data_IF_986801540486
#
_entry.id   IF_986801540486
#
_cell.length_a   1.000
_cell.length_b   1.000
_cell.length_c   1.000
_cell.angle_alpha   90.00
_cell.angle_beta   90.00
_cell.angle_gamma   90.00
#
_symmetry.space_group_name_H-M   'P 1'
#
loop_
_entity.id
_entity.type
_entity.pdbx_description
1 polymer ?
#
# COMPACT_ATOMS: atom_id res chain seq x y z
N UNK A 1 -16.49 -13.63 1.05
CA UNK A 1 -17.48 -13.38 -0.49
C UNK A 1 -18.82 -13.37 0.05
N UNK A 2 -19.87 -12.26 -0.31
CA UNK A 2 -21.30 -12.14 0.34
C UNK A 2 -21.64 -13.23 -1.04
N UNK A 3 -22.72 -13.77 -0.30
CA UNK A 3 -23.34 -14.99 -0.99
C UNK A 3 -24.26 -14.49 -1.64
N UNK A 4 -24.91 -14.96 -3.07
CA UNK A 4 -26.00 -14.72 -4.14
C UNK A 4 -27.14 -14.31 -3.32
N UNK A 5 -27.55 -12.78 -3.23
CA UNK A 5 -28.55 -12.42 -2.38
C UNK A 5 -28.46 -11.65 -1.36
N UNK A 6 -26.96 -11.32 -0.87
CA UNK A 6 -27.67 -10.67 0.17
C UNK A 6 -26.69 -9.25 -0.21
N UNK A 7 -27.99 -8.21 0.28
CA UNK A 7 -27.68 -6.73 -0.01
C UNK A 7 -26.01 -6.27 0.82
N UNK A 8 -24.95 -5.71 0.04
CA UNK A 8 -23.61 -5.50 0.14
C UNK A 8 -23.90 -4.45 1.12
N UNK A 9 -24.83 -3.06 1.06
CA UNK A 9 -25.24 -2.06 1.92
C UNK A 9 -25.57 -2.79 3.51
N UNK A 10 -26.27 -3.45 3.34
CA UNK A 10 -27.11 -4.57 4.66
C UNK A 10 -25.89 -5.02 5.40
N UNK A 11 -25.04 -5.77 4.59
CA UNK A 11 -23.73 -6.23 5.68
C UNK A 11 -23.17 -5.04 6.04
N UNK A 12 -22.59 -4.23 4.48
CA UNK A 12 -21.38 -3.20 5.34
C UNK A 12 -22.47 -2.27 6.82
N UNK A 13 -23.19 -2.25 7.08
CA UNK A 13 -23.73 -1.48 7.91
C UNK A 13 -23.89 -2.72 8.89
N UNK A 14 -23.60 -4.01 9.05
CA UNK A 14 -24.02 -4.65 10.22
C UNK A 14 -23.24 -4.45 11.37
N UNK A 15 -23.34 -4.30 12.71
CA UNK A 15 -22.77 -3.98 13.85
C UNK A 15 -21.54 -4.83 13.70
N UNK A 16 -21.20 -6.14 13.40
CA UNK A 16 -19.57 -7.14 13.47
C UNK A 16 -18.92 -6.55 12.26
N UNK A 17 -19.54 -6.04 11.31
CA UNK A 17 -18.67 -5.37 10.23
C UNK A 17 -17.98 -3.95 10.55
N UNK A 18 -18.68 -3.09 11.18
CA UNK A 18 -18.56 -2.00 11.74
C UNK A 18 -17.38 -2.16 12.59
N UNK A 19 -17.77 -2.75 13.65
CA UNK A 19 -16.55 -2.96 15.14
C UNK A 19 -15.16 -3.36 14.54
N UNK A 20 -15.33 -4.36 13.38
CA UNK A 20 -14.56 -5.05 12.92
C UNK A 20 -13.89 -3.69 12.14
N UNK A 21 -14.35 -2.53 11.21
CA UNK A 21 -13.92 -1.79 10.58
C UNK A 21 -13.62 -0.83 11.70
N UNK A 22 -14.13 -0.24 12.72
CA UNK A 22 -13.31 0.50 13.67
C UNK A 22 -11.87 -0.10 14.74
N UNK A 23 -11.72 -1.35 14.54
CA UNK A 23 -10.91 -1.94 15.32
C UNK A 23 -9.85 -2.40 13.90
N UNK A 24 -9.89 -2.31 12.84
CA UNK A 24 -9.00 -2.14 11.56
C UNK A 24 -8.74 -0.68 11.81
N UNK A 25 -9.82 0.12 11.59
CA UNK A 25 -9.26 1.72 11.99
C UNK A 25 -8.83 2.29 12.81
N UNK A 26 -8.27 1.50 13.66
CA UNK A 26 -7.30 1.96 15.11
C UNK A 26 -6.48 0.95 15.19
N UNK A 27 -6.03 0.07 15.30
CA UNK A 27 -5.17 -1.01 14.64
C UNK A 27 -4.01 -0.07 13.45
N UNK A 28 -5.10 0.93 12.20
CA UNK A 28 -3.92 1.19 11.13
C UNK A 28 -3.96 3.02 11.52
N UNK A 29 -4.61 3.08 12.70
CA UNK A 29 -4.74 5.17 12.76
C UNK A 29 -3.24 4.71 14.20
N UNK A 30 -2.09 4.68 14.00
CA UNK A 30 -1.06 4.52 14.37
C UNK A 30 -1.07 6.02 15.48
N UNK A 31 -1.62 6.13 16.93
CA UNK A 31 -1.34 7.37 16.93
C UNK A 31 0.05 7.81 17.30
N UNK A 32 0.85 8.61 16.87
CA UNK A 32 2.09 9.63 16.25
C UNK A 32 2.66 9.51 14.74
N UNK A 33 1.63 9.14 13.73
CA UNK A 33 1.96 9.63 12.57
C UNK A 33 1.75 10.58 12.08
N UNK A 34 2.87 11.66 12.50
CA UNK A 34 2.27 12.51 11.46
C UNK A 34 2.36 12.83 10.07
N UNK A 35 1.34 13.00 9.29
CA UNK A 35 1.55 12.87 7.64
C UNK A 35 1.29 14.57 7.61
N UNK A 36 2.27 15.49 6.87
CA UNK A 36 3.00 14.47 5.44
C UNK A 36 4.33 13.94 6.21
N UNK A 37 4.86 13.02 5.31
CA UNK A 37 5.80 12.09 5.74
C UNK A 37 6.92 13.35 6.27
N UNK A 38 7.49 13.43 7.67
CA UNK A 38 8.93 13.91 7.83
C UNK A 38 9.39 13.59 7.35
N UNK A 39 10.03 12.80 6.74
CA UNK A 39 11.29 12.57 5.59
C UNK A 39 10.49 12.96 4.12
N UNK A 40 12.02 12.65 2.90
CA UNK A 40 11.54 13.18 1.79
C UNK A 40 11.50 11.58 0.94
N UNK A 41 10.17 11.52 0.48
CA UNK A 41 10.21 10.12 -0.60
C UNK A 41 10.39 10.75 -2.20
N UNK A 42 11.38 10.01 -2.84
CA UNK A 42 11.84 9.72 -3.83
C UNK A 42 11.74 8.70 -4.76
N UNK A 43 11.58 8.94 -5.98
CA UNK A 43 10.80 7.05 -6.85
C UNK A 43 12.11 7.62 -7.90
N UNK A 44 13.07 6.86 -8.12
CA UNK A 44 14.20 6.87 -8.76
C UNK A 44 14.27 5.77 -9.69
N UNK A 45 14.52 5.62 -11.06
CA UNK A 45 15.51 5.08 -12.15
C UNK A 45 13.82 3.81 -13.09
N UNK A 46 12.65 4.95 -12.63
CA UNK A 46 11.40 4.54 -13.35
C UNK A 46 11.18 4.64 -14.61
N UNK A 47 11.18 4.33 -15.61
CA UNK A 47 10.97 4.87 -16.90
C UNK A 47 9.73 4.08 -17.61
N UNK A 48 8.59 4.57 -17.47
CA UNK A 48 7.39 4.11 -18.05
C UNK A 48 7.11 4.63 -19.34
N UNK A 49 6.32 3.64 -20.01
CA UNK A 49 5.82 3.85 -21.30
C UNK A 49 4.37 3.98 -21.41
N UNK A 50 4.26 5.52 -21.80
CA UNK A 50 2.37 5.78 -21.87
C UNK A 50 2.17 6.49 -20.27
N UNK A 51 0.90 5.87 -20.03
CA UNK A 51 0.15 6.28 -19.19
C UNK A 51 -0.14 5.22 -17.70
N UNK A 52 1.19 4.28 -17.75
CA UNK A 52 0.52 3.15 -16.77
C UNK A 52 2.74 2.88 -16.44
N UNK A 53 3.01 2.40 -15.37
CA UNK A 53 4.69 2.19 -14.86
C UNK A 53 4.05 1.10 -13.74
N UNK A 54 4.85 0.24 -13.79
CA UNK A 54 4.85 -0.37 -12.45
C UNK A 54 6.52 0.03 -11.47
N UNK A 55 6.20 0.25 -10.62
CA UNK A 55 7.55 0.43 -9.57
C UNK A 55 7.82 -0.11 -8.36
N UNK A 56 9.03 -0.78 -8.70
CA UNK A 56 9.39 -1.85 -7.45
C UNK A 56 9.83 -1.23 -6.30
N UNK A 57 9.50 -1.58 -5.15
CA UNK A 57 9.97 -1.32 -3.95
C UNK A 57 11.57 -0.54 -3.46
N UNK A 58 12.45 -1.08 -4.59
CA UNK A 58 13.93 -0.91 -4.90
C UNK A 58 13.84 0.48 -5.39
N UNK A 59 13.02 1.11 -6.03
CA UNK A 59 12.87 1.94 -6.55
C UNK A 59 12.28 3.53 -5.88
N UNK A 60 11.60 3.02 -4.52
CA UNK A 60 11.41 4.14 -3.66
C UNK A 60 12.22 4.25 -2.68
N UNK A 61 12.46 5.55 -2.56
CA UNK A 61 13.09 5.68 -1.18
C UNK A 61 12.42 6.85 -0.26
N UNK A 62 12.75 6.32 1.16
CA UNK A 62 12.41 7.44 1.92
C UNK A 62 13.87 7.94 2.59
N UNK A 63 14.09 9.05 3.11
CA UNK A 63 15.43 9.23 3.50
C UNK A 63 16.43 8.85 3.08
N UNK A 64 16.55 8.23 1.73
CA UNK A 64 17.59 7.71 1.35
C UNK A 64 17.88 6.02 1.12
N UNK A 65 16.38 5.60 1.95
CA UNK A 65 16.74 4.15 2.57
C UNK A 65 15.66 3.24 1.40
N UNK A 66 15.74 2.75 0.91
CA UNK A 66 14.51 1.99 -0.05
C UNK A 66 13.18 1.10 0.51
N UNK A 67 11.88 1.57 0.02
CA UNK A 67 11.13 0.13 0.65
C UNK A 67 10.69 -0.86 1.07
N UNK A 68 11.94 -1.15 0.14
CA UNK A 68 12.21 -3.03 0.06
C UNK A 68 13.26 -2.76 1.59
N UNK A 69 13.75 -2.13 1.93
CA UNK A 69 14.89 -2.45 3.27
C UNK A 69 14.11 -1.62 4.84
N UNK A 70 13.45 -0.98 4.41
CA UNK A 70 12.09 -0.57 5.35
C UNK A 70 11.30 -1.54 6.09
N UNK A 71 10.55 -2.39 4.88
CA UNK A 71 9.49 -3.18 4.60
C UNK A 71 10.14 -5.05 5.48
N UNK A 72 11.65 -4.36 5.48
CA UNK A 72 12.30 -5.72 5.69
C UNK A 72 12.87 -5.74 7.50
N UNK A 73 12.36 -4.56 8.12
CA UNK A 73 13.38 -4.00 9.18
C UNK A 73 12.49 -5.46 10.28
N UNK A 74 13.83 -5.65 11.39
CA UNK A 74 13.33 -6.75 11.90
C UNK A 74 12.80 -8.39 11.59
N UNK A 75 12.81 -8.32 10.06
CA UNK A 75 12.82 -9.88 9.68
C UNK A 75 14.00 -10.27 9.93
N UNK A 76 14.36 -11.64 10.70
CA UNK A 76 15.32 -12.53 11.05
C UNK A 76 14.98 -13.84 9.90
N UNK A 77 14.38 -14.04 9.54
CA UNK A 77 14.51 -15.12 8.05
C UNK A 77 14.56 -14.89 6.54
N UNK A 78 14.93 -16.42 5.69
CA UNK A 78 14.92 -15.91 4.42
C UNK A 78 13.78 -14.84 3.96
N UNK A 79 14.36 -13.46 3.41
CA UNK A 79 13.65 -12.70 2.66
C UNK A 79 14.10 -12.37 0.88
N UNK A 80 14.40 -13.44 0.77
CA UNK A 80 14.63 -13.28 -0.87
C UNK A 80 13.49 -13.49 -1.76
N UNK A 81 11.86 -14.14 -1.50
CA UNK A 81 10.92 -14.36 -2.29
C UNK A 81 10.03 -12.89 -1.62
N UNK A 82 10.89 -12.09 -0.89
CA UNK A 82 9.78 -10.82 -0.53
C UNK A 82 10.09 -9.89 -1.86
N UNK A 83 8.97 -9.54 -2.20
CA UNK A 83 9.31 -8.29 -3.31
C UNK A 83 7.58 -7.61 -3.40
N UNK A 84 7.55 -6.34 -2.90
CA UNK A 84 6.89 -5.16 -3.20
C UNK A 84 6.89 -4.58 -5.07
N UNK A 85 5.60 -4.39 -5.47
CA UNK A 85 5.38 -3.65 -6.96
C UNK A 85 4.32 -2.50 -6.90
N UNK A 86 4.15 -1.33 -7.11
CA UNK A 86 3.05 -0.95 -7.04
C UNK A 86 2.57 -0.49 -8.87
N UNK A 87 1.55 -1.00 -9.37
CA UNK A 87 1.16 -0.53 -10.66
C UNK A 87 0.10 0.81 -10.28
N UNK A 88 1.23 2.28 -10.96
CA UNK A 88 0.99 3.47 -11.07
C UNK A 88 0.39 3.81 -12.01
N UNK A 89 -0.74 4.68 -12.59
CA UNK A 89 -1.30 5.59 -13.72
C UNK A 89 -1.89 6.58 -13.66
N UNK A 90 -1.31 7.12 -15.00
CA UNK A 90 -1.78 8.60 -15.21
C UNK A 90 -2.79 8.72 -15.12
N UNK A 91 -3.61 9.56 -14.53
CA UNK A 91 -4.91 10.42 -14.80
C UNK A 91 -5.23 11.81 -14.85
N UNK A 92 -5.79 12.55 -15.81
CA UNK A 92 -6.25 13.73 -15.75
C UNK A 92 -4.57 14.42 -15.90
N UNK A 93 -3.26 14.11 -15.92
CA UNK A 93 -2.23 14.96 -15.52
C UNK A 93 -1.69 14.34 -14.34
N UNK A 94 -2.44 13.33 -13.27
CA UNK A 94 -1.52 13.32 -12.36
C UNK A 94 -1.03 11.71 -12.12
N UNK A 95 -0.58 10.76 -11.29
CA UNK A 95 -0.02 9.66 -11.16
C UNK A 95 -0.54 9.45 -10.27
N UNK A 96 -1.50 8.45 -9.71
CA UNK A 96 -1.89 7.88 -8.70
C UNK A 96 -1.52 6.03 -9.03
N UNK A 97 -1.37 5.45 -7.08
CA UNK A 97 -1.31 4.34 -7.44
C UNK A 97 -2.89 3.36 -7.48
N UNK A 98 -2.94 2.58 -8.71
CA UNK A 98 -4.19 1.85 -8.92
C UNK A 98 -3.51 0.15 -8.23
N UNK A 99 -2.74 0.30 -7.83
CA UNK A 99 -2.51 -1.61 -7.44
C UNK A 99 -1.17 -1.53 -6.53
N UNK A 100 -1.17 -2.67 -5.34
CA UNK A 100 -0.03 -3.15 -4.92
C UNK A 100 0.25 -4.53 -5.10
N UNK A 101 1.22 -5.06 -5.56
CA UNK A 101 1.23 -6.05 -5.27
C UNK A 101 2.34 -6.82 -4.43
N UNK A 102 2.16 -7.56 -3.76
CA UNK A 102 3.08 -8.30 -2.61
C UNK A 102 3.12 -9.77 -2.81
N UNK A 103 4.16 -10.13 -2.84
CA UNK A 103 5.05 -11.60 -3.14
C UNK A 103 5.59 -11.70 -1.47
N UNK A 104 5.58 -12.59 -0.65
CA UNK A 104 6.04 -13.16 0.30
C UNK A 104 6.64 -14.88 0.34
#
# INVERSE_FOLDING_TARGET
>A
MASPGEDPEALCSSPDVLKTGESLREAWAKPGVKLPPQGKVDVTGVTGEGDKVTVPDTAITLDGRTLRSLALIGSSGDTTSFSLTLDVQKLDGSWYVGNLNLNI
#
